data_IF_130908310016
#
_entry.id   IF_130908310016
#
_cell.length_a   1.000
_cell.length_b   1.000
_cell.length_c   1.000
_cell.angle_alpha   90.00
_cell.angle_beta   90.00
_cell.angle_gamma   90.00
#
_symmetry.space_group_name_H-M   'P 1'
#
loop_
_entity.id
_entity.type
_entity.pdbx_description
1 polymer ?
#
# COMPACT_ATOMS: atom_id res chain seq x y z
N UNK A 1 -24.84 48.48 -2.38
CA UNK A 1 -25.23 47.01 -1.71
C UNK A 1 -23.82 45.96 -2.85
N UNK A 2 -24.89 46.10 -4.22
CA UNK A 2 -24.72 44.97 -5.61
C UNK A 2 -23.82 45.19 -6.23
N UNK A 3 -22.42 45.82 -5.81
CA UNK A 3 -20.83 46.54 -6.31
C UNK A 3 -19.55 45.53 -5.04
N UNK A 4 -20.45 45.93 -4.15
CA UNK A 4 -19.65 44.88 -2.85
C UNK A 4 -19.71 42.95 -2.94
N UNK A 5 -20.80 42.80 -3.42
CA UNK A 5 -21.14 41.22 -3.37
C UNK A 5 -20.52 40.59 -4.74
N UNK A 6 -20.14 41.78 -6.04
CA UNK A 6 -19.07 41.14 -6.83
C UNK A 6 -17.41 41.27 -6.87
N UNK A 7 -17.11 41.94 -5.57
CA UNK A 7 -15.76 41.62 -4.97
C UNK A 7 -15.88 40.59 -4.14
N UNK A 8 -16.64 40.05 -3.18
CA UNK A 8 -16.68 39.16 -2.12
C UNK A 8 -16.73 37.70 -3.17
N UNK A 9 -17.52 37.64 -4.25
CA UNK A 9 -17.39 36.36 -5.10
C UNK A 9 -15.89 36.51 -6.33
N UNK A 10 -15.42 37.83 -6.62
CA UNK A 10 -14.08 37.32 -7.26
C UNK A 10 -13.17 37.28 -6.18
N UNK A 11 -13.05 37.46 -4.98
CA UNK A 11 -11.78 37.06 -4.04
C UNK A 11 -12.19 35.37 -3.53
N UNK A 12 -13.25 35.24 -3.42
CA UNK A 12 -14.01 33.30 -2.74
C UNK A 12 -13.19 32.91 -4.36
N UNK A 13 -13.37 32.88 -5.50
CA UNK A 13 -12.73 32.35 -6.46
C UNK A 13 -11.13 32.49 -6.46
N UNK A 14 -11.08 33.10 -6.30
CA UNK A 14 -9.48 33.69 -6.24
C UNK A 14 -8.41 32.30 -5.08
N UNK A 15 -9.16 32.60 -4.25
CA UNK A 15 -8.66 31.79 -2.90
C UNK A 15 -8.82 30.14 -3.00
N UNK A 16 -9.80 29.58 -4.23
CA UNK A 16 -9.83 28.36 -4.49
C UNK A 16 -8.59 27.75 -5.59
N UNK A 17 -7.71 28.80 -5.99
CA UNK A 17 -6.78 28.37 -7.34
C UNK A 17 -5.56 27.74 -6.45
N UNK A 18 -5.26 27.84 -4.98
CA UNK A 18 -4.05 28.15 -3.82
C UNK A 18 -4.60 26.48 -3.66
N UNK A 19 -4.78 25.36 -4.40
CA UNK A 19 -4.60 24.25 -3.90
C UNK A 19 -3.33 23.42 -4.21
N UNK A 20 -2.42 23.80 -3.48
CA UNK A 20 -1.07 23.34 -3.29
C UNK A 20 -1.25 21.88 -3.97
N UNK A 21 -1.00 21.76 -5.31
CA UNK A 21 -0.52 19.97 -5.50
C UNK A 21 1.30 19.73 -4.98
N UNK A 22 0.34 18.20 -4.35
CA UNK A 22 1.67 18.08 -3.43
C UNK A 22 2.41 17.31 -5.13
N UNK A 23 3.27 17.87 -5.12
CA UNK A 23 4.39 17.41 -5.31
C UNK A 23 5.27 16.31 -5.18
N UNK A 24 4.97 15.05 -5.47
CA UNK A 24 5.82 13.65 -5.23
C UNK A 24 7.00 13.89 -6.48
N UNK A 25 8.44 13.58 -5.49
CA UNK A 25 8.92 13.85 -7.27
C UNK A 25 9.06 12.39 -7.35
N UNK A 26 9.23 11.20 -7.24
CA UNK A 26 9.60 10.11 -7.77
C UNK A 26 8.03 9.34 -7.21
N UNK A 27 6.76 8.44 -8.73
CA UNK A 27 6.02 7.93 -8.49
C UNK A 27 6.20 6.83 -9.12
N UNK A 28 5.78 5.52 -8.34
CA UNK A 28 5.47 4.23 -8.86
C UNK A 28 4.50 3.98 -9.83
N UNK A 29 4.55 3.25 -11.03
CA UNK A 29 3.18 3.73 -11.72
C UNK A 29 2.33 2.57 -11.53
N UNK A 30 2.15 2.03 -9.97
CA UNK A 30 1.17 0.97 -9.29
C UNK A 30 1.30 1.05 -8.19
N UNK A 31 0.39 0.72 -7.75
CA UNK A 31 0.05 0.18 -5.49
C UNK A 31 1.08 -0.80 -5.33
N UNK A 32 0.80 -1.97 -6.46
CA UNK A 32 1.83 -3.00 -5.99
C UNK A 32 2.19 -3.76 -7.51
N UNK A 33 3.22 -5.29 -7.24
CA UNK A 33 3.12 -5.62 -8.07
C UNK A 33 2.77 -7.03 -8.15
N UNK A 34 2.37 -7.74 -9.09
CA UNK A 34 2.57 -8.96 -9.44
C UNK A 34 3.46 -9.67 -10.40
N UNK A 35 4.12 -10.21 -9.57
CA UNK A 35 5.27 -11.17 -10.44
C UNK A 35 4.62 -12.72 -10.53
N UNK A 36 4.77 -13.37 -11.63
CA UNK A 36 3.73 -14.62 -12.26
C UNK A 36 5.17 -15.40 -11.91
N UNK A 37 5.35 -16.27 -11.70
CA UNK A 37 6.53 -17.14 -10.87
C UNK A 37 7.14 -17.75 -12.33
N UNK A 38 5.96 -18.09 -13.60
CA UNK A 38 6.23 -18.58 -14.73
C UNK A 38 7.02 -17.16 -15.79
N UNK A 39 7.44 -16.68 -14.73
CA UNK A 39 7.55 -15.15 -15.71
C UNK A 39 9.62 -14.97 -15.18
N UNK A 40 10.29 -14.46 -16.85
CA UNK A 40 11.66 -14.13 -15.77
C UNK A 40 11.77 -13.03 -15.45
N UNK A 41 11.17 -12.03 -16.19
CA UNK A 41 11.20 -10.64 -15.47
C UNK A 41 9.85 -10.00 -15.44
N UNK A 42 9.72 -8.72 -14.48
CA UNK A 42 8.36 -7.95 -14.57
C UNK A 42 9.16 -6.53 -14.87
N UNK A 43 8.32 -5.50 -15.15
CA UNK A 43 8.58 -4.24 -15.62
C UNK A 43 7.62 -3.46 -14.46
N UNK A 44 8.94 -2.56 -13.72
CA UNK A 44 7.82 -1.46 -13.08
C UNK A 44 8.54 0.15 -13.52
N UNK A 45 7.45 1.08 -13.68
CA UNK A 45 7.72 2.02 -14.32
C UNK A 45 7.81 3.13 -13.16
N UNK A 46 8.93 3.92 -13.19
CA UNK A 46 8.96 5.36 -11.99
C UNK A 46 8.59 6.32 -12.99
N UNK A 47 8.45 7.30 -12.72
CA UNK A 47 7.68 8.71 -13.29
C UNK A 47 8.38 9.92 -12.05
N UNK A 48 9.11 11.03 -12.60
CA UNK A 48 9.95 12.06 -11.95
C UNK A 48 8.80 13.13 -12.25
N UNK A 49 8.02 13.35 -11.32
CA UNK A 49 6.52 14.51 -11.73
C UNK A 49 7.30 15.81 -11.34
N UNK A 50 8.29 16.31 -10.36
CA UNK A 50 9.01 16.89 -10.21
C UNK A 50 9.60 18.00 -11.31
N UNK A 51 10.13 19.17 -11.06
CA UNK A 51 10.92 19.97 -11.87
C UNK A 51 12.29 19.91 -11.54
N UNK A 52 12.92 18.94 -10.79
CA UNK A 52 14.05 18.66 -10.73
C UNK A 52 14.57 17.22 -10.30
N UNK A 53 16.05 16.66 -10.72
CA UNK A 53 15.88 15.61 -10.97
C UNK A 53 16.42 14.92 -9.07
N UNK A 54 16.49 13.69 -9.70
CA UNK A 54 16.17 12.93 -8.30
C UNK A 54 17.62 11.85 -8.64
N UNK A 55 17.92 11.09 -7.31
CA UNK A 55 18.73 10.14 -6.77
C UNK A 55 17.61 9.08 -6.64
N UNK A 56 17.51 7.91 -7.51
CA UNK A 56 16.79 7.27 -7.14
C UNK A 56 17.84 5.60 -6.67
N UNK A 57 16.91 5.15 -5.64
CA UNK A 57 17.72 4.05 -4.87
C UNK A 57 16.55 2.97 -5.50
N UNK A 58 16.83 1.51 -5.39
CA UNK A 58 15.79 0.37 -5.11
C UNK A 58 16.23 -0.58 -5.18
N UNK A 59 15.12 -1.36 -3.90
CA UNK A 59 15.68 -2.70 -3.30
C UNK A 59 14.58 -3.40 -2.97
N UNK A 60 14.81 -4.95 -3.02
CA UNK A 60 13.41 -5.40 -2.25
C UNK A 60 14.15 -6.01 -0.76
N UNK A 61 12.73 -6.20 0.23
CA UNK A 61 12.92 -6.59 1.64
C UNK A 61 11.68 -7.80 1.36
N UNK A 62 11.87 -8.48 2.51
CA UNK A 62 11.10 -9.67 2.82
C UNK A 62 10.11 -9.26 4.12
N UNK A 63 9.99 -8.18 4.27
CA UNK A 63 9.29 -7.81 5.24
C UNK A 63 9.26 -6.65 5.93
N UNK A 64 11.03 -7.12 6.34
CA UNK A 64 11.66 -5.81 7.45
C UNK A 64 11.40 -4.28 6.54
N UNK A 65 10.76 -3.72 7.08
CA UNK A 65 10.76 -2.31 6.65
C UNK A 65 11.94 -1.64 7.14
N UNK A 66 12.60 -2.11 7.91
CA UNK A 66 13.30 -1.51 8.18
C UNK A 66 14.90 -2.08 7.35
N UNK A 67 15.18 -2.65 6.62
CA UNK A 67 16.01 -3.37 5.38
C UNK A 67 16.42 -1.92 4.59
N UNK A 68 17.72 -2.13 4.78
CA UNK A 68 18.22 -0.84 3.76
C UNK A 68 18.90 -1.43 2.40
N UNK A 69 19.22 -0.35 1.57
CA UNK A 69 20.05 -1.49 0.31
C UNK A 69 20.84 -2.12 0.57
N UNK A 70 20.83 -3.38 -0.17
CA UNK A 70 21.90 -4.27 0.11
C UNK A 70 22.13 -5.17 1.11
N UNK A 71 20.80 -5.07 2.33
CA UNK A 71 20.64 -5.78 3.77
C UNK A 71 19.52 -7.02 3.37
N UNK A 72 18.75 -6.74 2.22
CA UNK A 72 17.60 -7.66 2.17
C UNK A 72 18.17 -9.26 1.58
N UNK A 73 17.13 -10.44 2.27
CA UNK A 73 17.51 -11.48 1.84
C UNK A 73 16.09 -12.00 0.77
N UNK A 74 15.50 -10.82 0.30
CA UNK A 74 14.54 -10.94 -0.67
C UNK A 74 15.12 -11.71 -2.06
N UNK A 75 14.97 -13.09 -2.97
CA UNK A 75 15.02 -13.62 -4.36
C UNK A 75 15.10 -12.42 -4.87
N UNK A 76 15.01 -11.38 -5.57
CA UNK A 76 15.09 -10.70 -6.39
C UNK A 76 16.57 -9.65 -6.77
N UNK A 77 16.42 -9.64 -7.96
CA UNK A 77 17.48 -8.65 -8.62
C UNK A 77 16.83 -7.39 -9.64
N UNK A 78 17.25 -5.99 -8.90
CA UNK A 78 16.10 -5.16 -9.36
C UNK A 78 17.45 -4.52 -10.44
N UNK A 79 17.54 -4.31 -11.72
CA UNK A 79 17.93 -3.26 -12.36
C UNK A 79 17.61 -1.71 -12.93
N UNK A 80 17.70 -0.97 -12.86
CA UNK A 80 19.28 -0.83 -12.33
C UNK A 80 19.21 -0.36 -10.67
N UNK A 81 19.56 -0.93 -10.00
CA UNK A 81 19.63 -0.73 -8.35
C UNK A 81 19.58 1.19 -7.96
N UNK A 82 20.18 1.61 -8.77
CA UNK A 82 20.39 3.12 -8.25
C UNK A 82 20.59 3.95 -9.74
N UNK A 83 20.19 5.36 -9.75
CA UNK A 83 20.15 5.88 -10.88
C UNK A 83 19.65 7.12 -10.83
N UNK A 84 19.98 8.38 -11.57
CA UNK A 84 19.50 9.74 -11.89
C UNK A 84 18.20 9.68 -12.44
N UNK A 85 17.40 10.12 -12.27
CA UNK A 85 16.04 10.29 -13.27
C UNK A 85 16.19 12.45 -13.06
N UNK A 86 16.25 12.48 -14.31
CA UNK A 86 15.87 13.74 -14.34
C UNK A 86 14.45 14.47 -14.13
N UNK A 87 14.42 15.52 -14.32
CA UNK A 87 13.12 16.23 -14.55
C UNK A 87 12.04 15.89 -15.49
N UNK A 88 10.54 15.24 -14.47
CA UNK A 88 9.80 15.04 -15.88
C UNK A 88 9.97 13.97 -17.23
N UNK A 89 11.28 13.23 -16.60
CA UNK A 89 11.39 11.62 -17.24
C UNK A 89 11.31 10.73 -16.07
N UNK A 90 10.93 10.06 -17.10
CA UNK A 90 10.30 8.00 -16.74
C UNK A 90 11.63 7.39 -16.51
N UNK A 91 11.43 6.36 -15.67
CA UNK A 91 12.41 5.07 -16.01
C UNK A 91 11.64 3.74 -15.73
N UNK A 92 12.45 2.85 -16.33
CA UNK A 92 11.72 1.38 -15.90
C UNK A 92 13.10 0.69 -15.33
N UNK A 93 12.27 -0.03 -14.61
CA UNK A 93 13.13 -1.18 -13.58
C UNK A 93 12.72 -2.57 -14.19
N UNK A 94 13.23 -3.43 -14.35
CA UNK A 94 13.50 -5.33 -14.17
C UNK A 94 13.51 -5.35 -13.30
N UNK A 95 12.80 -5.83 -12.50
CA UNK A 95 12.95 -7.30 -11.58
C UNK A 95 12.79 -8.43 -11.78
N UNK A 96 13.60 -9.35 -11.75
CA UNK A 96 14.10 -10.55 -12.23
C UNK A 96 13.95 -11.50 -10.90
N UNK A 97 13.66 -12.45 -10.42
CA UNK A 97 13.18 -13.58 -9.60
C UNK A 97 14.94 -14.34 -9.81
N UNK A 98 15.64 -14.54 -8.26
CA UNK A 98 16.73 -15.29 -8.34
C UNK A 98 16.78 -16.85 -8.25
N UNK A 99 15.76 -17.07 -7.96
CA UNK A 99 15.78 -19.01 -8.35
C UNK A 99 15.56 -19.54 -6.71
N UNK A 100 15.30 -18.90 -6.06
CA UNK A 100 15.36 -19.39 -4.67
C UNK A 100 14.46 -20.60 -4.24
N UNK A 101 13.92 -21.36 -3.49
CA UNK A 101 13.22 -22.33 -3.53
C UNK A 101 11.67 -21.53 -2.78
N UNK A 102 10.65 -21.17 -3.45
CA UNK A 102 9.30 -20.66 -3.09
C UNK A 102 8.16 -21.83 -2.61
N UNK A 103 7.46 -21.71 -1.65
CA UNK A 103 5.88 -22.51 -1.88
C UNK A 103 5.41 -22.38 -3.11
N UNK A 104 4.82 -23.49 -3.77
CA UNK A 104 4.25 -23.49 -4.93
C UNK A 104 2.95 -23.69 -4.42
N UNK A 105 2.37 -23.65 -3.40
CA UNK A 105 1.05 -23.92 -3.41
C UNK A 105 0.13 -22.75 -3.00
N UNK A 106 1.05 -21.56 -2.95
CA UNK A 106 0.40 -20.28 -2.55
C UNK A 106 1.23 -18.81 -2.69
N UNK A 107 0.64 -17.95 -2.60
CA UNK A 107 1.89 -16.53 -2.98
C UNK A 107 2.58 -16.48 -1.95
N UNK A 108 3.60 -15.49 -2.37
CA UNK A 108 4.98 -15.16 -1.12
C UNK A 108 4.55 -13.74 -1.66
N UNK A 109 4.69 -13.06 -0.71
CA UNK A 109 4.72 -11.11 -0.56
C UNK A 109 6.40 -10.92 0.03
N UNK A 110 6.62 -10.18 -0.94
CA UNK A 110 7.99 -8.91 -0.85
C UNK A 110 7.80 -7.70 -1.14
N UNK A 111 8.35 -7.09 -0.67
CA UNK A 111 8.07 -5.06 -0.77
C UNK A 111 9.19 -4.56 -1.27
N UNK A 112 8.79 -3.88 -3.01
CA UNK A 112 9.68 -2.97 -3.68
C UNK A 112 9.76 -1.62 -2.55
N UNK A 113 11.15 -1.30 -2.15
CA UNK A 113 11.43 -0.29 -1.77
C UNK A 113 12.38 0.86 -3.01
N UNK A 114 11.69 2.36 -3.28
CA UNK A 114 11.58 2.98 -3.88
C UNK A 114 11.99 4.27 -3.62
N UNK A 115 13.76 4.50 -2.83
CA UNK A 115 14.10 5.63 -2.21
C UNK A 115 14.02 7.03 -3.16
N UNK A 116 13.35 7.86 -3.13
CA UNK A 116 13.59 9.04 -4.03
C UNK A 116 14.80 10.31 -2.58
N UNK A 117 15.47 10.74 -3.35
CA UNK A 117 17.01 11.47 -2.92
C UNK A 117 16.99 12.67 -3.69
N UNK A 118 16.05 13.76 -3.09
CA UNK A 118 16.30 15.21 -3.92
C UNK A 118 17.54 15.85 -3.96
N UNK A 119 17.67 16.86 -5.05
CA UNK A 119 19.13 17.73 -5.19
C UNK A 119 19.24 18.02 -3.55
N UNK A 120 20.64 18.33 -3.02
CA UNK A 120 20.97 19.30 -1.92
C UNK A 120 19.97 21.13 -2.42
N UNK A 121 19.64 21.52 -1.38
CA UNK A 121 18.99 22.69 -1.11
C UNK A 121 20.17 23.96 -1.72
N UNK A 122 19.66 24.82 -2.56
CA UNK A 122 20.63 25.95 -2.65
C UNK A 122 21.24 26.84 -1.51
N UNK A 123 22.59 26.99 -1.46
CA UNK A 123 22.98 27.31 0.08
C UNK A 123 22.63 28.79 0.06
N UNK A 124 21.26 28.85 0.29
CA UNK A 124 21.08 30.51 0.95
C UNK A 124 22.09 30.62 2.72
N UNK A 125 23.10 31.69 2.58
CA UNK A 125 23.86 32.26 3.73
C UNK A 125 22.62 32.14 4.73
N UNK A 126 22.71 31.91 6.17
CA UNK A 126 22.05 32.21 7.16
C UNK A 126 20.60 31.27 6.93
N UNK A 127 19.97 30.62 6.43
CA UNK A 127 19.10 29.59 6.49
C UNK A 127 19.16 28.28 6.30
N UNK A 128 18.43 27.81 7.87
CA UNK A 128 17.93 26.50 7.87
C UNK A 128 16.87 25.71 7.01
N UNK A 129 18.01 24.92 6.38
CA UNK A 129 17.14 23.96 5.45
C UNK A 129 16.97 22.63 6.02
N UNK A 130 15.51 22.16 5.68
CA UNK A 130 15.18 20.79 6.23
C UNK A 130 15.08 20.15 4.79
N UNK A 131 15.72 19.25 4.38
CA UNK A 131 15.63 18.05 3.35
C UNK A 131 15.03 17.17 3.98
N UNK A 132 13.95 16.40 2.63
CA UNK A 132 13.42 15.36 3.46
C UNK A 132 13.66 14.15 1.88
N UNK A 133 13.46 13.06 2.04
CA UNK A 133 13.62 12.14 0.87
C UNK A 133 12.56 11.17 1.34
N UNK A 134 12.03 10.56 0.51
CA UNK A 134 10.75 9.34 0.42
C UNK A 134 11.04 8.31 -0.05
N UNK A 135 10.88 7.60 1.04
CA UNK A 135 10.69 5.90 0.60
C UNK A 135 9.62 5.21 0.22
N UNK A 136 8.92 5.06 -0.75
CA UNK A 136 7.59 4.56 -1.35
C UNK A 136 8.29 2.96 -1.02
N UNK A 137 7.23 2.51 -0.53
CA UNK A 137 7.32 1.26 -0.35
C UNK A 137 6.27 -0.07 -0.58
N UNK A 138 6.34 -0.59 -1.79
CA UNK A 138 4.58 -1.15 -2.15
C UNK A 138 4.90 -3.21 -2.32
N UNK A 139 3.78 -3.72 -2.28
CA UNK A 139 4.00 -5.20 -2.25
C UNK A 139 4.07 -5.30 -2.97
N UNK A 140 4.70 -6.84 -3.85
CA UNK A 140 5.29 -7.56 -4.63
C UNK A 140 4.37 -8.71 -4.58
N UNK A 141 3.90 -9.08 -5.15
CA UNK A 141 2.99 -11.16 -4.66
C UNK A 141 3.89 -11.49 -5.99
N UNK A 142 4.18 -12.60 -5.20
CA UNK A 142 4.75 -13.73 -6.04
C UNK A 142 4.05 -14.62 -6.73
N UNK A 143 3.57 -15.63 -7.49
CA UNK A 143 2.41 -16.21 -7.58
C UNK A 143 2.98 -17.34 -8.54
N UNK A 144 3.03 -18.24 -7.87
CA UNK A 144 3.01 -19.68 -8.38
C UNK A 144 2.02 -19.78 -9.59
N UNK A 145 2.37 -20.56 -10.54
CA UNK A 145 1.14 -21.20 -11.75
C UNK A 145 0.55 -22.17 -11.03
N UNK A 146 -0.74 -22.09 -11.50
CA UNK A 146 -2.20 -23.30 -11.13
C UNK A 146 -2.61 -22.67 -9.74
N UNK A 147 -2.45 -21.55 -8.92
CA UNK A 147 -2.97 -21.55 -7.74
C UNK A 147 -4.69 -21.56 -7.82
N UNK A 148 -5.25 -22.25 -6.79
CA UNK A 148 -6.80 -22.59 -6.79
C UNK A 148 -6.88 -21.25 -6.70
N UNK A 149 -8.53 -21.36 -7.19
CA UNK A 149 -8.98 -19.97 -6.98
C UNK A 149 -8.72 -18.79 -7.69
N UNK A 150 -9.14 -17.40 -7.33
CA UNK A 150 -9.03 -16.21 -7.77
C UNK A 150 -8.15 -15.09 -7.05
N UNK A 151 -7.65 -14.35 -6.99
CA UNK A 151 -7.19 -13.18 -6.17
C UNK A 151 -9.18 -12.38 -5.69
N UNK A 152 -9.85 -12.48 -6.84
CA UNK A 152 -10.81 -11.53 -6.70
C UNK A 152 -11.63 -12.02 -6.26
N UNK A 153 -11.49 -13.67 -5.88
CA UNK A 153 -12.55 -14.27 -4.92
C UNK A 153 -12.49 -14.41 -3.31
N UNK A 154 -10.35 -14.04 -3.35
CA UNK A 154 -10.05 -14.65 -2.05
C UNK A 154 -10.47 -13.82 -1.00
N UNK A 155 -11.24 -12.59 -0.84
CA UNK A 155 -11.75 -11.57 -0.01
C UNK A 155 -13.18 -12.08 0.58
N UNK A 156 -13.91 -12.69 0.10
CA UNK A 156 -15.10 -13.30 0.17
C UNK A 156 -15.44 -14.86 0.47
N UNK A 157 -13.90 -15.31 0.85
CA UNK A 157 -13.93 -16.85 1.00
C UNK A 157 -13.21 -16.40 2.64
N UNK A 158 -13.14 -15.58 3.17
CA UNK A 158 -12.19 -15.33 4.49
C UNK A 158 -13.10 -15.37 5.54
N UNK A 159 -13.05 -16.25 6.58
CA UNK A 159 -13.11 -15.95 8.24
C UNK A 159 -13.34 -15.37 8.72
N UNK A 160 -13.90 -14.51 9.46
CA UNK A 160 -14.20 -13.59 10.50
C UNK A 160 -14.84 -14.12 11.65
N UNK A 161 -14.30 -13.71 13.34
CA UNK A 161 -14.43 -13.74 14.60
C UNK A 161 -14.34 -13.11 15.32
N UNK A 162 -14.88 -12.48 16.19
CA UNK A 162 -14.32 -11.10 17.02
C UNK A 162 -13.92 -12.13 18.30
N UNK A 163 -13.22 -11.26 18.46
CA UNK A 163 -11.85 -12.17 19.13
C UNK A 163 -11.38 -10.62 20.43
N UNK A 164 -11.04 -11.15 21.56
CA UNK A 164 -10.55 -10.13 22.62
C UNK A 164 -9.03 -9.56 22.00
N UNK A 165 -9.08 -7.98 22.38
CA UNK A 165 -8.19 -7.03 21.82
C UNK A 165 -7.10 -7.98 22.21
N UNK A 166 -5.51 -7.69 21.51
CA UNK A 166 -4.63 -8.55 22.39
C UNK A 166 -3.96 -7.58 23.44
N UNK A 167 -4.36 -6.34 23.47
CA UNK A 167 -4.27 -5.30 25.02
C UNK A 167 -5.14 -5.52 25.70
N UNK A 168 -5.93 -6.08 25.87
CA UNK A 168 -7.21 -6.44 26.93
C UNK A 168 -8.25 -5.13 26.76
N UNK A 169 -7.99 -4.36 26.14
CA UNK A 169 -9.07 -3.79 26.20
C UNK A 169 -9.90 -3.54 25.20
N UNK A 170 -11.25 -4.31 24.74
CA UNK A 170 -12.06 -4.33 24.13
C UNK A 170 -12.19 -5.52 23.03
N UNK A 171 -12.39 -5.54 21.99
CA UNK A 171 -12.30 -6.39 20.49
C UNK A 171 -11.79 -6.24 19.52
N UNK A 172 -11.55 -7.29 19.06
CA UNK A 172 -10.52 -7.03 18.01
C UNK A 172 -11.37 -8.15 16.79
N UNK A 173 -10.89 -8.44 15.09
CA UNK A 173 -11.39 -9.32 14.14
C UNK A 173 -10.07 -10.43 14.20
N UNK A 174 -10.26 -11.44 14.61
CA UNK A 174 -9.85 -12.65 13.63
C UNK A 174 -9.99 -12.74 12.39
N UNK A 175 -8.93 -12.89 11.43
CA UNK A 175 -9.63 -12.85 9.80
C UNK A 175 -8.94 -14.40 9.50
N UNK A 176 -9.48 -14.97 9.45
CA UNK A 176 -8.81 -16.84 8.86
C UNK A 176 -8.79 -16.84 7.29
N UNK A 177 -7.61 -16.77 6.65
CA UNK A 177 -7.42 -16.95 5.02
C UNK A 177 -7.11 -18.28 4.83
N UNK A 178 -8.26 -19.14 4.39
CA UNK A 178 -8.08 -20.41 3.55
C UNK A 178 -7.65 -20.78 2.28
N UNK A 179 -7.69 -19.25 1.90
CA UNK A 179 -6.97 -19.53 0.42
C UNK A 179 -5.41 -19.15 -0.08
N UNK A 180 -4.99 -19.65 -0.84
CA UNK A 180 -3.72 -19.41 -1.77
C UNK A 180 -3.53 -17.92 -1.92
N UNK A 181 -4.35 -17.00 -1.63
CA UNK A 181 -3.66 -15.68 -2.07
C UNK A 181 -3.49 -14.57 -1.02
N UNK A 182 -2.86 -13.86 -0.75
CA UNK A 182 -3.07 -12.99 0.22
C UNK A 182 -3.73 -11.69 0.11
N UNK A 183 -4.86 -11.17 0.89
CA UNK A 183 -6.20 -10.33 0.72
C UNK A 183 -5.17 -9.41 1.82
N UNK A 184 -5.21 -8.12 1.00
CA UNK A 184 -5.58 -6.81 1.67
C UNK A 184 -6.20 -5.97 1.51
N UNK A 185 -6.60 -5.12 3.16
CA UNK A 185 -7.71 -4.42 2.97
C UNK A 185 -7.01 -2.97 3.40
N UNK A 186 -8.03 -2.06 2.57
CA UNK A 186 -8.01 -0.44 2.89
C UNK A 186 -8.71 -0.10 4.22
N UNK A 187 -9.76 -0.67 4.14
CA UNK A 187 -11.12 -0.61 5.47
C UNK A 187 -11.99 -1.86 5.67
N UNK A 188 -11.78 -1.84 7.06
CA UNK A 188 -12.73 -2.42 7.65
C UNK A 188 -13.63 -2.19 8.52
N UNK A 189 -14.75 -1.86 8.10
CA UNK A 189 -16.15 -1.56 9.47
C UNK A 189 -16.74 -2.49 9.77
N UNK A 190 -17.23 -2.45 11.09
CA UNK A 190 -17.92 -3.34 12.01
C UNK A 190 -19.33 -2.89 12.23
N UNK A 191 -20.63 -3.19 11.76
CA UNK A 191 -21.46 -2.62 12.27
C UNK A 191 -22.64 -3.74 13.56
N UNK A 192 -22.73 -3.21 14.50
CA UNK A 192 -23.64 -3.74 15.57
C UNK A 192 -24.17 -2.94 15.86
N UNK A 193 -25.43 -3.24 16.42
CA UNK A 193 -26.48 -2.75 17.09
C UNK A 193 -26.99 -1.38 16.48
N UNK A 194 -26.56 -0.85 15.85
CA UNK A 194 -26.62 0.76 14.94
C UNK A 194 -25.16 1.62 15.43
N UNK A 195 -24.58 0.76 15.71
CA UNK A 195 -22.92 1.54 15.80
C UNK A 195 -21.83 0.96 14.76
N UNK A 196 -21.68 1.68 14.57
CA UNK A 196 -20.54 1.13 13.29
C UNK A 196 -18.51 1.79 14.03
N UNK A 197 -18.12 0.70 14.33
CA UNK A 197 -16.67 0.80 14.31
C UNK A 197 -15.61 0.64 13.31
N UNK A 198 -14.91 2.04 12.96
CA UNK A 198 -13.86 1.39 12.01
C UNK A 198 -12.59 1.16 11.92
N UNK A 199 -12.12 0.77 10.78
CA UNK A 199 -10.74 0.84 10.98
C UNK A 199 -9.80 1.22 9.35
N UNK A 200 -9.33 2.43 9.03
CA UNK A 200 -8.89 2.95 8.12
C UNK A 200 -7.75 2.83 8.09
N UNK A 201 -6.74 1.88 9.00
CA UNK A 201 -4.96 1.15 8.37
C UNK A 201 -5.23 0.13 7.75
N UNK A 202 -6.68 -0.52 7.70
CA UNK A 202 -6.94 -1.42 6.92
C UNK A 202 -5.68 -2.49 7.38
N UNK A 203 -4.81 -3.20 6.68
CA UNK A 203 -4.47 -5.02 7.42
C UNK A 203 -4.26 -5.82 5.86
N UNK A 204 -3.61 -6.84 6.53
CA UNK A 204 -3.31 -7.92 5.47
C UNK A 204 -3.28 -9.03 5.60
N UNK A 205 -3.99 -10.50 5.00
CA UNK A 205 -3.92 -11.80 5.81
C UNK A 205 -3.24 -12.71 4.55
N UNK A 206 -2.26 -13.36 4.94
CA UNK A 206 -1.56 -14.19 4.49
C UNK A 206 -2.26 -15.71 3.79
N UNK A 207 -1.93 -16.27 2.92
CA UNK A 207 -2.22 -17.34 2.33
C UNK A 207 -2.41 -18.78 3.72
N UNK A 208 -3.91 -19.25 4.01
CA UNK A 208 -3.51 -20.10 4.98
C UNK A 208 -2.92 -19.58 6.12
N UNK A 209 -2.97 -18.81 6.36
CA UNK A 209 -2.97 -17.63 7.93
C UNK A 209 -4.00 -16.87 8.82
N UNK A 210 -3.71 -16.59 9.51
CA UNK A 210 -4.60 -15.56 10.46
C UNK A 210 -4.30 -15.03 10.64
N UNK A 211 -4.68 -13.40 10.99
CA UNK A 211 -4.61 -12.02 11.30
C UNK A 211 -5.68 -11.45 12.15
N UNK A 212 -5.20 -11.05 12.88
CA UNK A 212 -5.84 -10.15 14.34
C UNK A 212 -5.98 -8.84 14.29
N UNK A 213 -6.84 -8.01 13.28
CA UNK A 213 -6.95 -6.68 12.46
C UNK A 213 -7.65 -6.19 13.86
N UNK A 214 -7.27 -5.01 14.57
CA UNK A 214 -7.89 -4.18 15.40
C UNK A 214 -8.47 -2.99 14.61
N UNK A 215 -9.78 -2.93 15.76
CA UNK A 215 -11.38 -2.32 15.18
C UNK A 215 -10.92 -1.09 16.46
N UNK A 216 -10.36 0.16 16.14
CA UNK A 216 -10.46 0.96 16.98
C UNK A 216 -11.59 1.33 18.04
N UNK A 217 -11.52 1.33 19.19
CA UNK A 217 -12.40 1.24 20.31
C UNK A 217 -14.11 0.33 20.29
N UNK A 218 -13.72 -0.56 19.35
CA UNK A 218 -14.65 -2.01 19.37
C UNK A 218 -15.12 -2.64 20.67
N UNK A 219 -16.31 -2.94 21.01
CA UNK A 219 -16.54 -3.35 22.67
C UNK A 219 -17.85 -3.40 22.34
N UNK A 220 -18.13 -4.66 22.83
CA UNK A 220 -19.68 -5.29 22.78
C UNK A 220 -20.49 -5.59 21.77
N UNK A 221 -19.51 -6.32 20.86
CA UNK A 221 -19.96 -7.15 19.38
C UNK A 221 -20.28 -8.24 19.33
N UNK A 222 -21.25 -8.85 19.31
CA UNK A 222 -21.61 -10.18 19.11
C UNK A 222 -22.00 -10.54 17.57
N UNK A 223 -22.74 -10.08 17.27
CA UNK A 223 -23.49 -10.59 16.16
C UNK A 223 -23.42 -8.83 15.16
N UNK A 224 -23.08 -8.94 14.34
CA UNK A 224 -22.35 -7.86 13.33
C UNK A 224 -22.31 -8.29 11.99
N UNK A 225 -22.36 -6.97 11.30
CA UNK A 225 -22.01 -6.82 9.27
C UNK A 225 -20.73 -5.98 9.91
N UNK A 226 -19.40 -7.25 8.62
CA UNK A 226 -18.55 -6.29 8.56
C UNK A 226 -18.01 -5.95 7.41
N UNK A 227 -18.63 -4.92 6.77
CA UNK A 227 -17.83 -4.20 5.45
C UNK A 227 -16.91 -4.08 5.07
N UNK A 228 -15.72 -4.34 4.33
CA UNK A 228 -14.46 -4.65 3.83
C UNK A 228 -14.43 -4.35 2.08
N UNK A 229 -13.42 -3.14 2.39
CA UNK A 229 -12.96 -3.12 1.05
C UNK A 229 -11.40 -3.32 0.88
N UNK A 230 -11.23 -4.37 0.29
CA UNK A 230 -10.12 -5.37 -0.14
C UNK A 230 -9.41 -4.48 -1.59
N UNK A 231 -8.02 -4.95 -1.64
CA UNK A 231 -7.46 -4.43 -3.12
C UNK A 231 -7.11 -5.19 -4.13
N UNK A 232 -7.41 -4.89 -5.05
CA UNK A 232 -7.32 -6.08 -6.18
C UNK A 232 -6.07 -5.65 -6.66
N UNK A 233 -5.47 -6.88 -7.93
CA UNK A 233 -3.95 -7.07 -8.26
C UNK A 233 -4.22 -5.16 -9.03
N UNK A 234 -4.95 -4.66 -9.42
CA UNK A 234 -4.42 -3.44 -10.34
C UNK A 234 -4.62 -2.07 -9.33
N UNK A 235 -4.67 -2.18 -7.96
CA UNK A 235 -5.06 -1.44 -6.99
C UNK A 235 -6.33 -0.72 -7.09
N UNK A 236 -7.12 -1.41 -7.04
CA UNK A 236 -8.60 -1.09 -6.83
C UNK A 236 -9.64 -1.62 -5.69
N UNK A 237 -10.20 -1.30 -5.82
CA UNK A 237 -11.48 -1.60 -4.63
C UNK A 237 -12.08 -2.62 -4.79
N UNK A 238 -12.49 -3.89 -3.98
CA UNK A 238 -13.17 -4.65 -3.83
C UNK A 238 -13.90 -4.69 -2.81
N UNK A 239 -15.07 -4.45 -2.62
CA UNK A 239 -16.06 -4.14 -1.61
C UNK A 239 -16.74 -5.40 -1.18
N UNK A 240 -16.91 -5.77 -0.22
CA UNK A 240 -18.19 -6.73 0.08
C UNK A 240 -18.46 -7.10 1.43
N UNK A 241 -19.49 -7.63 2.30
CA UNK A 241 -20.09 -8.36 3.37
C UNK A 241 -19.41 -9.70 3.69
N UNK A 242 -19.28 -9.54 5.53
CA UNK A 242 -19.68 -10.54 5.78
C UNK A 242 -20.82 -10.63 7.04
N UNK A 243 -21.24 -11.44 7.31
CA UNK A 243 -22.03 -11.61 8.60
C UNK A 243 -21.20 -12.35 9.73
N UNK A 244 -21.39 -11.67 10.88
CA UNK A 244 -20.10 -12.24 11.62
C UNK A 244 -21.56 -12.86 12.86
N UNK A 245 -21.84 -14.79 13.12
CA UNK A 245 -22.68 -14.68 13.50
C UNK A 245 -22.17 -15.24 15.16
N UNK A 246 -22.64 -14.96 16.05
CA UNK A 246 -22.49 -15.70 17.40
C UNK A 246 -21.62 -17.28 17.74
#
# INVERSE_FOLDING_TARGET
MKAMYRWVAALGSMSALLMGVAHASVTVGGTRVVYPLDQREVTVKLNNDSSTPSLVQVWMDDGNAEAKPGAGNAPFVITPPIFRMDASKSQTLRVMYSGAALPQDRESVYWLNVLDIPPKADATPDANTLQLAYRTRIKVFVRPPKLPGTPEDAPRLLDWKVVPAPQGKGQALAVSNPTAWHVSFSEIDVTSNGRTFKNESGGMVAPHGKEIIPVPQMAGVQSAKVHYVAINDFGGAIEGDATLTP
#
